data_IF_585286389857
#
_entry.id   IF_585286389857
#
_cell.length_a   1.000
_cell.length_b   1.000
_cell.length_c   1.000
_cell.angle_alpha   90.00
_cell.angle_beta   90.00
_cell.angle_gamma   90.00
#
_symmetry.space_group_name_H-M   'P 1'
#
loop_
_entity.id
_entity.type
_entity.pdbx_description
1 polymer ?
#
# COMPACT_ATOMS: atom_id res chain seq x y z
N UNK A 1 -12.68 18.95 -28.04
CA UNK A 1 -11.66 18.59 -26.82
C UNK A 1 -11.95 17.86 -25.44
N UNK A 2 -11.74 16.28 -25.53
CA UNK A 2 -12.32 15.66 -24.66
C UNK A 2 -11.45 15.74 -23.58
N UNK A 3 -11.61 15.68 -22.11
CA UNK A 3 -10.37 15.68 -21.21
C UNK A 3 -10.77 14.24 -20.89
N UNK A 4 -9.58 13.76 -20.93
CA UNK A 4 -9.47 12.19 -20.54
C UNK A 4 -10.08 12.24 -18.95
N UNK A 5 -10.95 11.25 -18.95
CA UNK A 5 -11.26 10.63 -17.58
C UNK A 5 -10.23 10.54 -16.36
N UNK A 6 -9.95 11.70 -15.81
CA UNK A 6 -8.49 11.43 -14.72
C UNK A 6 -9.23 10.61 -13.75
N UNK A 7 -9.26 8.93 -13.56
CA UNK A 7 -9.65 8.28 -12.50
C UNK A 7 -8.48 8.31 -11.17
N UNK A 8 -9.25 9.41 -10.28
CA UNK A 8 -8.40 8.72 -9.12
C UNK A 8 -7.68 8.22 -8.02
N UNK A 9 -6.52 8.40 -8.23
CA UNK A 9 -5.39 7.48 -7.04
C UNK A 9 -5.93 7.45 -5.61
N UNK A 10 -6.18 7.05 -4.95
CA UNK A 10 -6.27 6.96 -3.21
C UNK A 10 -5.88 6.08 -2.74
N UNK A 11 -4.85 6.39 -1.83
CA UNK A 11 -3.99 5.21 -1.06
C UNK A 11 -5.11 4.78 0.49
N UNK A 12 -6.49 5.86 0.39
CA UNK A 12 -7.23 5.12 1.40
C UNK A 12 -8.74 5.29 0.93
N UNK A 13 -9.80 4.04 1.35
CA UNK A 13 -10.99 4.04 1.23
C UNK A 13 -11.84 3.42 -0.20
N UNK A 14 -11.79 1.84 0.39
CA UNK A 14 -12.56 0.96 -0.59
C UNK A 14 -13.85 0.23 -0.20
N UNK A 15 -14.82 1.12 -0.77
CA UNK A 15 -16.38 0.46 -1.01
C UNK A 15 -15.71 -0.41 -1.60
N UNK A 16 -17.11 -1.72 -1.30
CA UNK A 16 -17.92 -2.67 -1.91
C UNK A 16 -18.46 -3.41 -0.93
N UNK A 17 -19.60 -4.33 -1.44
CA UNK A 17 -20.69 -4.50 -0.58
C UNK A 17 -20.17 -4.77 0.76
N UNK A 18 -20.80 -5.33 1.89
CA UNK A 18 -20.61 -6.38 3.57
C UNK A 18 -20.52 -7.43 2.66
N UNK A 19 -19.65 -8.57 3.21
CA UNK A 19 -19.50 -9.88 3.28
C UNK A 19 -20.37 -9.92 4.38
N UNK A 20 -21.21 -11.39 3.61
CA UNK A 20 -22.37 -11.70 4.96
C UNK A 20 -21.57 -11.96 6.55
N UNK A 21 -21.92 -10.82 7.33
CA UNK A 21 -21.75 -11.33 8.41
C UNK A 21 -22.14 -12.81 9.15
N UNK A 22 -20.88 -13.14 8.97
CA UNK A 22 -21.08 -14.72 9.58
C UNK A 22 -20.04 -15.26 9.95
N UNK A 23 -18.87 -15.01 9.62
CA UNK A 23 -17.35 -15.85 9.82
C UNK A 23 -16.29 -14.34 10.39
N UNK A 24 -16.54 -14.51 11.21
CA UNK A 24 -15.79 -13.00 11.98
C UNK A 24 -14.28 -13.84 11.83
N UNK A 25 -13.76 -13.27 10.12
CA UNK A 25 -12.38 -13.98 10.51
C UNK A 25 -11.23 -13.01 11.38
N UNK A 26 -10.78 -14.15 11.86
CA UNK A 26 -9.79 -13.34 13.26
C UNK A 26 -8.90 -12.33 12.47
N UNK A 27 -8.48 -11.34 12.93
CA UNK A 27 -7.30 -10.29 13.00
C UNK A 27 -5.90 -11.19 12.80
N UNK A 28 -5.31 -11.34 11.53
CA UNK A 28 -4.11 -12.41 11.07
C UNK A 28 -2.95 -12.69 12.10
N UNK A 29 -2.61 -11.65 13.38
CA UNK A 29 -1.56 -11.08 13.96
C UNK A 29 -1.95 -11.30 15.61
N UNK A 30 -1.39 -11.66 16.26
CA UNK A 30 -1.71 -11.72 17.74
C UNK A 30 -1.66 -10.37 18.49
N UNK A 31 -2.13 -9.44 18.57
CA UNK A 31 -2.22 -8.15 19.07
C UNK A 31 -1.23 -7.89 20.20
N UNK A 32 -1.14 -8.62 20.94
CA UNK A 32 0.24 -8.99 22.23
C UNK A 32 1.37 -8.41 21.34
N UNK A 33 1.73 -8.75 20.29
CA UNK A 33 2.98 -7.64 19.81
C UNK A 33 3.19 -6.85 18.93
N UNK A 34 2.20 -6.28 19.56
CA UNK A 34 1.97 -4.61 19.30
C UNK A 34 2.20 -3.81 20.54
N UNK A 35 3.52 -3.16 20.28
CA UNK A 35 3.17 -1.82 21.06
C UNK A 35 1.82 -1.24 21.54
N UNK A 36 2.27 -1.12 23.11
CA UNK A 36 0.60 -0.74 23.62
C UNK A 36 -0.58 0.31 22.81
N UNK A 37 0.47 1.56 22.27
CA UNK A 37 -0.01 2.55 21.55
C UNK A 37 -0.93 2.41 20.12
N UNK A 38 0.13 1.04 19.33
CA UNK A 38 -0.45 0.40 18.09
C UNK A 38 -1.17 -1.06 18.34
N UNK A 39 -1.60 -1.27 19.70
CA UNK A 39 -2.90 -2.31 19.98
C UNK A 39 -3.67 -1.36 20.14
N UNK A 40 -4.08 -0.24 20.44
CA UNK A 40 -4.95 0.14 20.59
C UNK A 40 -5.85 0.90 19.51
N UNK A 41 -5.01 1.17 18.70
CA UNK A 41 -5.25 1.92 16.95
C UNK A 41 -5.89 0.71 16.37
N UNK A 42 -5.33 -0.53 16.39
CA UNK A 42 -5.94 -1.79 15.99
C UNK A 42 -7.16 -1.75 16.49
N UNK A 43 -7.48 -2.26 17.90
CA UNK A 43 -8.39 -2.67 18.50
C UNK A 43 -9.67 -1.60 18.08
N UNK A 44 -9.34 -0.10 18.03
CA UNK A 44 -10.44 0.77 18.25
C UNK A 44 -10.74 0.97 16.44
N UNK A 45 -10.00 0.42 15.50
CA UNK A 45 -10.65 0.23 14.12
C UNK A 45 -11.58 -0.87 13.81
N UNK A 46 -10.89 -2.40 14.62
CA UNK A 46 -11.36 -3.50 14.18
C UNK A 46 -12.81 -3.79 15.16
N UNK A 47 -12.94 -2.92 15.96
CA UNK A 47 -14.47 -2.81 16.66
C UNK A 47 -15.57 -2.01 16.21
N UNK A 48 -15.11 -0.77 15.04
CA UNK A 48 -15.93 -0.04 14.60
C UNK A 48 -15.60 0.19 13.34
N UNK A 49 -14.80 -1.03 12.25
CA UNK A 49 -14.77 -0.38 10.79
C UNK A 49 -15.88 -0.33 9.76
N UNK A 50 -16.22 0.97 8.79
CA UNK A 50 -17.10 0.83 8.21
C UNK A 50 -17.38 -0.31 7.10
N UNK A 51 -16.34 -0.83 6.66
CA UNK A 51 -15.65 -0.98 5.75
C UNK A 51 -14.33 -2.23 5.61
N UNK A 52 -14.78 -3.47 5.12
CA UNK A 52 -13.30 -4.33 4.86
C UNK A 52 -13.14 -4.84 3.72
N UNK A 53 -11.93 -4.97 3.00
CA UNK A 53 -11.79 -5.05 1.87
C UNK A 53 -10.18 -6.23 2.11
N UNK A 54 -10.15 -7.70 0.86
CA UNK A 54 -9.27 -8.25 1.42
C UNK A 54 -8.36 -8.68 -0.77
N UNK A 55 -7.94 -7.68 -1.26
CA UNK A 55 -7.73 -7.77 -2.54
C UNK A 55 -6.63 -9.02 -2.51
N UNK A 56 -6.18 -9.47 -3.71
CA UNK A 56 -4.78 -10.47 -3.70
C UNK A 56 -4.26 -9.73 -4.74
N UNK A 57 -2.54 -9.43 -4.57
CA UNK A 57 -1.89 -9.32 -5.67
C UNK A 57 -0.75 -10.18 -5.70
N UNK A 58 -0.25 -10.76 -6.52
CA UNK A 58 0.83 -11.13 -7.03
C UNK A 58 1.84 -10.97 -7.98
N UNK A 59 3.01 -10.76 -7.89
CA UNK A 59 3.83 -9.95 -8.89
C UNK A 59 5.53 -10.65 -8.81
N UNK A 60 5.99 -9.97 -9.93
CA UNK A 60 7.51 -11.14 -10.01
C UNK A 60 8.11 -10.22 -8.68
N UNK A 61 8.99 -10.65 -8.27
CA UNK A 61 10.31 -9.31 -7.43
C UNK A 61 11.60 -10.25 -7.45
N UNK A 62 12.65 -8.71 -7.58
CA UNK A 62 13.91 -9.40 -7.85
C UNK A 62 14.48 -10.26 -6.51
N UNK A 63 14.38 -9.68 -4.95
CA UNK A 63 14.89 -10.48 -4.19
C UNK A 63 14.04 -9.80 -2.89
N UNK A 64 13.35 -11.05 -1.65
CA UNK A 64 12.66 -10.49 -0.86
C UNK A 64 13.33 -9.26 0.39
N UNK A 65 14.47 -9.56 0.41
CA UNK A 65 15.09 -7.88 1.33
C UNK A 65 14.36 -6.97 0.30
N UNK A 66 14.60 -6.68 -0.75
CA UNK A 66 14.33 -5.39 -1.28
C UNK A 66 13.14 -4.92 -1.27
N UNK A 67 11.99 -5.99 -1.25
CA UNK A 67 11.13 -5.91 -1.32
C UNK A 67 10.41 -5.80 0.05
N UNK A 68 11.74 -6.47 1.17
CA UNK A 68 10.91 -5.52 2.29
C UNK A 68 11.10 -4.21 2.50
N UNK A 69 12.73 -3.62 1.84
CA UNK A 69 12.87 -2.53 2.69
C UNK A 69 11.78 -1.57 2.00
N UNK A 70 11.44 -1.87 0.60
CA UNK A 70 10.42 -0.67 0.04
C UNK A 70 9.05 -1.08 0.67
N UNK A 71 8.81 -1.51 1.52
CA UNK A 71 7.69 -1.68 2.15
C UNK A 71 7.77 -1.04 3.58
N UNK A 72 9.21 -1.03 4.15
CA UNK A 72 9.45 -0.28 5.46
C UNK A 72 10.04 1.20 4.87
N UNK A 73 10.18 1.63 3.46
CA UNK A 73 10.59 2.56 3.15
C UNK A 73 9.28 2.72 1.88
N UNK A 74 8.27 3.51 2.29
CA UNK A 74 7.12 3.51 1.18
C UNK A 74 6.99 5.29 0.71
N UNK A 75 8.22 6.51 1.41
CA UNK A 75 9.18 7.38 0.58
C UNK A 75 9.67 6.90 -0.56
N UNK A 76 10.49 5.98 0.04
CA UNK A 76 11.41 5.44 -1.50
C UNK A 76 10.63 4.70 -2.79
N UNK A 77 9.73 4.04 -2.49
CA UNK A 77 8.81 3.50 -3.16
C UNK A 77 7.46 4.42 -3.81
N UNK A 78 7.89 5.34 -3.84
CA UNK A 78 6.79 6.28 -4.29
C UNK A 78 7.74 7.49 -5.00
N UNK A 79 9.16 7.74 -4.55
CA UNK A 79 9.81 8.08 -5.72
C UNK A 79 10.38 7.22 -6.44
N UNK A 80 10.70 6.12 -6.31
CA UNK A 80 10.68 5.35 -7.65
C UNK A 80 9.45 4.74 -8.59
N UNK A 81 8.11 4.96 -8.18
CA UNK A 81 7.03 4.58 -8.77
C UNK A 81 7.01 6.40 -9.59
N UNK A 82 7.68 7.29 -8.86
CA UNK A 82 7.70 9.14 -10.06
C UNK A 82 8.88 8.95 -10.88
N UNK A 83 9.92 8.33 -10.30
CA UNK A 83 11.28 8.27 -11.10
C UNK A 83 11.01 7.35 -12.59
N UNK A 84 10.44 6.06 -12.35
CA UNK A 84 9.84 5.35 -13.53
C UNK A 84 8.77 5.74 -14.27
N UNK A 85 7.86 6.94 -13.74
CA UNK A 85 6.65 7.35 -14.97
C UNK A 85 5.87 6.58 -14.65
N UNK A 86 5.81 5.43 -13.87
CA UNK A 86 4.51 4.76 -13.42
C UNK A 86 3.15 5.22 -12.32
N UNK A 87 4.07 5.85 -11.47
CA UNK A 87 2.81 6.84 -10.14
C UNK A 87 3.05 8.43 -10.51
N UNK A 88 2.43 9.03 -9.74
CA UNK A 88 2.22 10.62 -9.35
C UNK A 88 2.65 11.42 -8.04
N UNK A 89 2.17 10.01 -7.17
CA UNK A 89 1.51 10.72 -5.81
C UNK A 89 3.33 10.55 -4.97
N UNK A 90 3.00 11.18 -4.02
CA UNK A 90 3.99 11.55 -2.95
C UNK A 90 4.19 11.04 -2.00
N UNK A 91 5.03 10.61 -1.07
CA UNK A 91 5.49 10.15 -0.31
C UNK A 91 6.63 10.85 0.99
N UNK A 92 6.62 11.19 2.09
CA UNK A 92 7.59 11.82 2.80
C UNK A 92 7.49 11.07 4.03
N UNK A 93 8.93 10.51 4.84
CA UNK A 93 9.49 10.91 5.80
C UNK A 93 9.11 11.95 6.39
N UNK A 94 7.88 11.57 8.27
CA UNK A 94 7.70 12.74 8.90
C UNK A 94 8.49 12.26 10.51
N UNK A 95 9.03 11.36 10.28
CA UNK A 95 8.88 10.74 11.76
C UNK A 95 9.83 9.59 11.41
N UNK A 96 9.82 8.78 12.51
CA UNK A 96 10.16 7.17 12.81
C UNK A 96 8.99 6.33 12.28
N UNK A 97 9.21 5.62 11.19
CA UNK A 97 7.50 5.05 10.97
C UNK A 97 6.89 5.55 10.64
N UNK A 98 6.63 6.89 10.22
CA UNK A 98 5.64 8.02 10.06
C UNK A 98 5.97 8.44 8.47
N UNK A 99 5.10 8.69 7.63
CA UNK A 99 4.74 8.92 6.78
C UNK A 99 3.59 9.98 6.22
N UNK A 100 3.59 11.34 5.38
CA UNK A 100 2.87 11.60 4.20
C UNK A 100 2.83 11.94 3.41
N UNK A 101 1.72 11.03 2.67
CA UNK A 101 1.30 10.98 1.57
C UNK A 101 0.34 12.00 0.63
N UNK A 102 0.78 12.67 -0.11
CA UNK A 102 -0.42 13.16 -1.60
C UNK A 102 -0.31 12.64 -2.63
N UNK A 103 -1.48 12.93 -3.40
CA UNK A 103 -1.57 13.13 -4.94
C UNK A 103 -2.23 14.00 -5.58
N UNK A 104 -2.02 14.41 -6.69
CA UNK A 104 -2.61 15.40 -7.33
C UNK A 104 -4.02 15.17 -7.31
N UNK A 105 -4.55 13.71 -6.91
CA UNK A 105 -5.92 13.61 -7.46
C UNK A 105 -6.95 13.80 -6.03
N UNK A 106 -6.13 14.41 -4.72
CA UNK A 106 -6.69 15.30 -3.78
C UNK A 106 -6.98 14.26 -2.60
N UNK A 107 -5.85 12.98 -2.47
CA UNK A 107 -5.81 12.49 -1.27
C UNK A 107 -4.45 13.35 -1.05
N UNK A 108 -4.69 13.50 0.86
CA UNK A 108 -3.45 14.00 1.79
C UNK A 108 -4.11 13.29 3.36
N UNK A 109 -2.78 12.43 3.61
CA UNK A 109 -3.08 12.07 4.81
C UNK A 109 -1.48 11.60 5.24
N UNK A 110 -1.72 10.78 6.86
CA UNK A 110 -0.63 10.01 6.82
C UNK A 110 -0.66 8.88 7.48
N UNK A 111 0.56 8.06 7.08
CA UNK A 111 0.82 6.45 7.14
C UNK A 111 1.68 6.09 8.70
N UNK A 112 1.29 5.67 9.18
CA UNK A 112 2.71 4.87 10.37
C UNK A 112 2.36 3.24 10.27
N UNK A 113 3.53 2.93 10.31
CA UNK A 113 4.01 0.97 10.38
C UNK A 113 3.69 0.77 11.78
N UNK A 114 2.85 0.19 12.04
CA UNK A 114 2.39 -0.37 13.56
C UNK A 114 2.93 -1.34 13.56
N UNK A 115 3.29 -2.51 12.68
CA UNK A 115 3.84 -3.55 12.78
C UNK A 115 5.22 -4.22 11.53
N UNK A 116 5.92 -5.07 11.80
CA UNK A 116 6.53 -5.45 10.52
C UNK A 116 7.36 -6.87 10.99
N UNK A 117 7.48 -7.95 9.92
CA UNK A 117 7.96 -9.19 10.17
C UNK A 117 8.51 -9.64 9.13
N UNK A 118 9.01 -11.05 8.80
CA UNK A 118 9.34 -11.08 7.60
C UNK A 118 8.08 -11.60 6.62
N UNK A 119 7.09 -11.50 6.90
CA UNK A 119 5.64 -11.97 6.30
C UNK A 119 4.15 -11.08 6.36
N UNK A 120 4.48 -9.83 7.15
CA UNK A 120 3.49 -9.21 7.80
C UNK A 120 3.81 -8.27 7.79
N UNK A 121 3.26 -6.92 7.44
CA UNK A 121 3.53 -5.39 7.41
C UNK A 121 2.36 -5.02 7.67
N UNK A 122 2.11 -4.39 9.06
CA UNK A 122 0.67 -3.50 8.94
C UNK A 122 0.55 -1.74 9.10
N UNK A 123 -0.17 -0.99 8.97
CA UNK A 123 0.05 0.02 8.22
C UNK A 123 -1.32 0.88 8.80
N UNK A 124 -0.82 2.03 9.79
CA UNK A 124 -2.04 2.68 10.08
C UNK A 124 -2.40 3.94 9.43
N UNK A 125 -3.82 4.13 8.85
CA UNK A 125 -3.03 5.72 7.83
C UNK A 125 -4.77 5.95 8.66
N UNK A 126 -4.16 7.76 8.39
CA UNK A 126 -5.55 8.68 8.38
C UNK A 126 -5.66 9.78 7.36
N UNK A 127 -6.41 10.31 7.15
CA UNK A 127 -5.84 10.89 6.47
C UNK A 127 -7.75 12.16 5.13
N UNK A 128 -7.64 12.65 4.51
CA UNK A 128 -8.55 13.29 3.85
C UNK A 128 -8.30 12.15 1.92
N UNK A 129 -9.47 12.75 1.80
CA UNK A 129 -9.58 12.11 0.16
C UNK A 129 -10.88 13.41 -0.52
N UNK A 130 -10.30 14.12 -1.64
CA UNK A 130 -11.66 14.87 -1.73
C UNK A 130 -12.03 14.38 -3.48
N UNK A 131 -12.71 14.60 -3.84
CA UNK A 131 -13.85 14.10 -5.86
C UNK A 131 -14.95 15.47 -5.35
N UNK A 132 -14.87 15.86 -6.14
CA UNK A 132 -15.83 16.33 -6.79
C UNK A 132 -16.23 17.84 -5.78
N UNK A 133 -17.09 17.69 -5.25
CA UNK A 133 -17.45 18.71 -4.13
C UNK A 133 -17.50 18.29 -2.45
N UNK A 134 -16.84 16.66 -2.71
CA UNK A 134 -16.84 15.76 -1.45
C UNK A 134 -15.76 16.00 -0.71
N UNK A 135 -15.77 15.83 0.53
CA UNK A 135 -14.44 15.64 0.97
C UNK A 135 -15.06 14.79 2.22
N UNK A 136 -14.16 13.19 2.18
CA UNK A 136 -13.95 12.56 2.78
C UNK A 136 -13.19 11.94 4.04
N UNK A 137 -13.51 12.15 4.87
CA UNK A 137 -12.34 11.91 6.01
C UNK A 137 -12.26 10.76 6.89
N UNK A 138 -11.12 10.01 7.01
CA UNK A 138 -11.10 8.40 6.91
C UNK A 138 -9.98 7.91 8.05
N UNK A 139 -10.05 7.18 7.98
CA UNK A 139 -9.26 6.22 8.79
C UNK A 139 -8.84 4.69 8.12
N UNK A 140 -7.75 4.28 7.97
CA UNK A 140 -7.59 2.62 7.39
C UNK A 140 -6.61 2.06 8.34
N UNK A 141 -6.79 0.82 8.51
CA UNK A 141 -5.46 -0.44 8.89
C UNK A 141 -5.78 -1.46 7.70
N UNK A 142 -4.35 -1.45 7.33
CA UNK A 142 -4.02 -2.15 6.18
C UNK A 142 -2.96 -3.13 6.71
N UNK A 143 -3.59 -4.30 6.31
CA UNK A 143 -2.71 -5.26 6.59
C UNK A 143 -2.46 -6.38 5.49
N UNK A 144 -0.81 -6.59 5.80
CA UNK A 144 -0.37 -7.26 4.19
C UNK A 144 0.32 -8.09 5.15
N UNK A 145 -0.11 -9.70 4.30
CA UNK A 145 0.64 -11.08 4.57
C UNK A 145 0.97 -11.83 3.03
N UNK A 146 2.50 -11.65 3.17
CA UNK A 146 3.23 -12.21 2.14
C UNK A 146 3.56 -13.15 2.03
N UNK A 147 3.40 -14.38 1.15
CA UNK A 147 4.47 -15.70 0.65
C UNK A 147 5.09 -15.34 -0.44
N UNK A 148 6.55 -15.43 0.42
CA UNK A 148 7.74 -15.92 -1.34
C UNK A 148 7.78 -17.01 -1.69
N UNK A 149 7.90 -16.97 -3.07
CA UNK A 149 7.70 -18.51 -3.77
C UNK A 149 8.69 -18.15 -4.97
N UNK A 150 9.36 -19.66 -5.05
CA UNK A 150 9.90 -19.51 -6.54
C UNK A 150 8.77 -19.90 -7.82
N UNK A 151 8.72 -19.42 -8.68
CA UNK A 151 7.60 -19.68 -9.95
C UNK A 151 8.22 -21.04 -10.83
N UNK A 152 7.86 -21.43 -11.76
CA UNK A 152 8.23 -22.56 -12.70
C UNK A 152 9.81 -22.23 -13.66
N UNK A 153 9.63 -20.85 -13.50
CA UNK A 153 10.82 -20.33 -13.76
C UNK A 153 12.16 -20.41 -13.16
N UNK A 154 12.21 -20.09 -12.07
CA UNK A 154 13.18 -19.95 -11.04
C UNK A 154 12.94 -18.04 -10.80
N UNK A 155 12.04 -17.75 -11.31
CA UNK A 155 11.99 -16.04 -11.02
C UNK A 155 11.44 -16.39 -9.26
N UNK A 156 11.85 -14.97 -8.64
CA UNK A 156 11.15 -15.01 -7.30
C UNK A 156 10.17 -14.37 -7.56
N UNK A 157 9.06 -14.80 -6.77
CA UNK A 157 7.53 -13.54 -6.63
C UNK A 157 6.68 -13.92 -5.05
N UNK A 158 6.19 -12.75 -5.12
CA UNK A 158 5.28 -12.48 -3.86
C UNK A 158 3.90 -12.54 -3.90
N UNK A 159 2.76 -13.54 -3.36
CA UNK A 159 2.06 -13.60 -3.51
C UNK A 159 0.94 -12.56 -1.83
N UNK A 160 0.59 -11.25 -2.25
CA UNK A 160 -0.11 -10.43 -0.63
C UNK A 160 -1.55 -10.72 -0.94
N UNK A 161 -1.57 -11.29 0.15
CA UNK A 161 -3.34 -10.64 1.09
C UNK A 161 -3.06 -9.04 1.38
N UNK A 162 -3.74 -8.49 0.86
CA UNK A 162 -3.81 -7.46 1.40
C UNK A 162 -5.23 -7.41 2.11
N UNK A 163 -5.41 -6.80 3.73
CA UNK A 163 -6.43 -6.26 3.80
C UNK A 163 -6.85 -5.27 4.71
N UNK A 164 -7.69 -4.55 4.14
CA UNK A 164 -7.89 -3.16 4.92
C UNK A 164 -9.58 -2.91 5.69
N UNK A 165 -9.10 -2.42 6.94
CA UNK A 165 -10.34 -2.00 7.60
C UNK A 165 -10.51 -0.49 7.23
N UNK A 166 -11.47 0.07 7.03
CA UNK A 166 -11.45 1.37 6.85
C UNK A 166 -12.82 2.14 7.57
N UNK A 167 -12.49 3.05 8.00
CA UNK A 167 -13.64 3.86 9.09
C UNK A 167 -13.78 5.71 8.28
N UNK A 168 -14.96 5.61 7.53
CA UNK A 168 -15.06 7.05 7.38
C UNK A 168 -15.62 7.93 8.49
N UNK A 169 -15.17 8.82 8.63
CA UNK A 169 -15.44 9.86 9.82
C UNK A 169 -16.54 10.90 8.57
N UNK A 170 -17.87 10.88 8.95
CA UNK A 170 -18.77 12.03 8.04
C UNK A 170 -20.49 11.61 8.32
N UNK A 171 -21.08 12.48 9.17
CA UNK A 171 -22.69 12.47 9.60
C UNK A 171 -23.84 12.20 8.25
N UNK A 172 -23.07 11.83 7.05
CA UNK A 172 -23.54 11.40 5.70
C UNK A 172 -23.75 10.43 5.81
N UNK A 173 -23.70 9.11 6.71
CA UNK A 173 -23.57 7.52 6.67
C UNK A 173 -24.99 7.63 5.89
N UNK A 174 -26.20 8.15 6.77
CA UNK A 174 -27.59 7.44 6.30
C UNK A 174 -27.86 7.83 4.84
N UNK A 175 -27.58 9.01 4.48
CA UNK A 175 -27.83 9.35 2.74
C UNK A 175 -27.13 8.66 1.72
N UNK A 176 -25.52 8.32 2.29
CA UNK A 176 -24.77 7.99 1.34
C UNK A 176 -24.90 6.11 1.49
N UNK A 177 -25.44 5.28 2.65
CA UNK A 177 -25.38 4.04 2.36
C UNK A 177 -27.33 3.71 1.30
N UNK A 178 -28.33 4.96 1.60
CA UNK A 178 -29.48 4.36 0.79
C UNK A 178 -29.34 4.99 -0.65
N UNK A 179 -27.97 5.58 -1.26
CA UNK A 179 -28.21 6.03 -2.77
C UNK A 179 -26.86 5.19 -3.31
N UNK A 180 -26.00 5.15 -2.68
CA UNK A 180 -24.65 4.83 -3.95
C UNK A 180 -24.26 3.09 -3.49
N UNK A 181 -24.25 2.01 -2.62
CA UNK A 181 -24.18 1.20 -2.25
C UNK A 181 -22.91 0.42 -3.61
N UNK A 182 -23.87 -0.26 -4.81
CA UNK A 182 -23.02 -0.52 -5.54
C UNK A 182 -22.19 0.53 -6.25
N UNK A 183 -22.27 1.22 -6.34
CA UNK A 183 -21.75 2.50 -7.34
C UNK A 183 -19.95 3.13 -6.77
N UNK A 184 -20.19 3.19 -5.41
CA UNK A 184 -18.84 3.42 -4.93
C UNK A 184 -18.16 1.78 -5.05
N UNK A 185 -18.55 1.16 -5.00
CA UNK A 185 -17.76 -0.68 -5.57
C UNK A 185 -17.01 -0.20 -6.24
N UNK A 186 -16.94 -0.65 -7.42
CA UNK A 186 -16.49 -0.03 -8.67
C UNK A 186 -15.47 0.76 -8.80
N UNK A 187 -15.80 1.86 -8.11
CA UNK A 187 -14.28 3.16 -8.26
C UNK A 187 -13.66 2.54 -7.38
N UNK A 188 -13.52 2.28 -6.52
CA UNK A 188 -12.87 2.01 -5.14
C UNK A 188 -11.85 0.54 -5.61
N UNK A 189 -12.29 -0.48 -6.60
CA UNK A 189 -11.64 -1.64 -6.71
C UNK A 189 -10.87 -1.51 -7.87
N UNK A 190 -11.33 -0.68 -9.03
CA UNK A 190 -10.56 0.17 -9.45
C UNK A 190 -9.26 1.10 -8.96
N UNK A 191 -9.43 2.12 -7.97
CA UNK A 191 -8.55 1.98 -7.46
C UNK A 191 -7.40 1.21 -6.91
N UNK A 192 -8.00 0.07 -6.11
CA UNK A 192 -6.69 -1.26 -5.85
C UNK A 192 -6.05 -1.48 -6.92
N UNK A 193 -6.85 -2.09 -8.00
CA UNK A 193 -6.73 -2.52 -9.26
C UNK A 193 -5.16 -1.27 -10.10
N UNK A 194 -5.59 -0.06 -9.79
CA UNK A 194 -4.49 1.16 -10.50
C UNK A 194 -2.87 0.95 -9.58
N UNK A 195 -3.26 0.98 -8.03
CA UNK A 195 -2.49 0.68 -6.97
C UNK A 195 -1.40 -0.79 -7.06
N UNK A 196 -1.88 -1.61 -7.36
CA UNK A 196 -1.44 -2.96 -7.66
C UNK A 196 -1.02 -3.12 -8.80
N UNK A 197 -1.26 -2.46 -10.28
CA UNK A 197 -0.93 -2.19 -11.34
C UNK A 197 0.81 -1.19 -11.15
N UNK A 198 0.42 -0.14 -10.24
CA UNK A 198 1.56 0.71 -9.81
C UNK A 198 2.83 -0.29 -9.34
N UNK A 199 2.46 -1.36 -8.42
CA UNK A 199 3.55 -2.44 -7.40
C UNK A 199 3.88 -3.03 -8.41
N UNK A 200 3.17 -3.74 -9.42
CA UNK A 200 3.71 -4.83 -10.24
C UNK A 200 3.92 -3.94 -11.72
N UNK A 201 3.64 -2.94 -12.30
CA UNK A 201 4.64 -2.84 -13.38
C UNK A 201 6.06 -2.10 -12.83
N UNK A 202 6.77 -1.21 -11.02
CA UNK A 202 7.65 -1.04 -10.70
C UNK A 202 8.48 -2.56 -10.63
N UNK A 203 7.48 -3.66 -10.35
CA UNK A 203 8.48 -4.96 -9.59
C UNK A 203 8.82 -5.27 -10.83
N UNK A 204 8.34 -5.78 -12.02
CA UNK A 204 8.11 -5.90 -13.49
C UNK A 204 9.65 -5.31 -14.13
N UNK A 205 9.57 -4.12 -13.54
CA UNK A 205 10.84 -3.25 -14.35
C UNK A 205 12.13 -3.63 -13.43
N UNK A 206 11.99 -4.06 -12.30
CA UNK A 206 13.12 -3.72 -11.11
C UNK A 206 13.95 -5.58 -11.96
N UNK A 207 13.09 -6.15 -11.91
CA UNK A 207 13.26 -7.95 -12.67
C UNK A 207 14.28 -7.88 -13.50
N UNK A 208 12.94 -7.07 -14.63
CA UNK A 208 13.93 -7.17 -16.32
C UNK A 208 14.98 -6.58 -17.07
N UNK A 209 15.04 -5.55 -16.42
CA UNK A 209 15.69 -4.73 -16.28
C UNK A 209 17.15 -3.77 -14.75
N UNK A 210 16.93 -4.86 -13.96
CA UNK A 210 18.01 -4.19 -12.51
C UNK A 210 18.42 -3.18 -13.35
N UNK A 211 19.32 -3.38 -13.75
CA UNK A 211 20.56 -2.25 -14.46
C UNK A 211 20.06 -0.90 -14.58
N UNK A 212 19.64 -1.10 -15.95
CA UNK A 212 18.98 0.08 -16.75
C UNK A 212 18.22 1.25 -15.78
N UNK A 213 17.37 0.41 -15.02
CA UNK A 213 16.36 0.80 -13.55
C UNK A 213 17.10 1.02 -12.54
N UNK A 214 18.17 0.70 -12.35
CA UNK A 214 18.96 1.12 -11.19
C UNK A 214 19.85 3.20 -11.99
N UNK A 215 20.23 2.72 -13.13
CA UNK A 215 20.79 3.90 -13.70
C UNK A 215 19.76 4.91 -13.47
N UNK A 216 18.61 4.85 -14.29
CA UNK A 216 17.44 5.74 -13.63
C UNK A 216 17.23 6.53 -12.67
N UNK A 217 17.33 5.67 -11.14
CA UNK A 217 17.13 5.70 -10.19
C UNK A 217 18.48 6.59 -9.74
N UNK A 218 19.64 6.31 -10.28
CA UNK A 218 20.81 6.97 -10.10
C UNK A 218 21.11 8.47 -9.95
N UNK A 219 20.44 8.63 -11.56
CA UNK A 219 20.57 10.11 -12.38
C UNK A 219 19.33 11.25 -11.97
N UNK A 220 18.24 10.06 -10.64
CA UNK A 220 17.73 11.13 -10.22
C UNK A 220 17.71 11.73 -8.94
N UNK A 221 17.64 13.36 -8.69
CA UNK A 221 17.64 13.93 -7.08
C UNK A 221 16.55 13.61 -6.52
N UNK A 222 15.49 12.91 -6.60
CA UNK A 222 14.72 12.39 -5.83
C UNK A 222 14.77 11.57 -4.91
N UNK A 223 15.81 10.98 -4.21
CA UNK A 223 17.06 9.80 -3.91
C UNK A 223 18.14 10.31 -2.77
N UNK A 224 17.85 10.19 -1.49
CA UNK A 224 19.27 10.82 -0.66
C UNK A 224 20.39 9.62 -1.02
N UNK A 225 21.90 9.76 -0.96
CA UNK A 225 22.86 8.37 -1.16
C UNK A 225 22.56 7.69 0.00
N UNK A 226 21.92 7.85 0.79
CA UNK A 226 21.75 6.88 1.81
C UNK A 226 20.89 5.60 0.63
N UNK A 227 19.79 6.18 0.69
CA UNK A 227 18.87 5.88 -0.14
C UNK A 227 19.59 4.33 -1.68
N UNK A 228 20.29 5.61 -2.50
CA UNK A 228 20.92 4.87 -3.38
C UNK A 228 21.91 3.72 -3.18
N UNK A 229 22.70 4.04 -2.34
CA UNK A 229 23.76 2.89 -1.46
C UNK A 229 22.85 1.75 -1.22
N UNK A 230 21.51 2.09 -0.35
CA UNK A 230 20.79 0.94 0.10
C UNK A 230 20.46 0.27 -0.97
N UNK A 231 20.00 0.83 -2.05
CA UNK A 231 18.93 -0.12 -3.21
C UNK A 231 20.26 -0.91 -3.72
N UNK A 232 21.18 0.02 -4.15
CA UNK A 232 22.54 -0.70 -4.68
C UNK A 232 22.79 -1.76 -4.11
N UNK A 233 22.83 -1.97 -2.51
CA UNK A 233 23.27 -3.60 -1.66
C UNK A 233 22.48 -4.35 -1.88
N UNK A 234 20.66 -4.07 -2.24
CA UNK A 234 19.94 -4.81 -2.20
C UNK A 234 19.78 -5.64 -3.48
N UNK A 235 20.08 -4.54 -4.25
CA UNK A 235 19.80 -5.28 -5.93
C UNK A 235 20.95 -5.71 -6.04
N UNK A 236 22.10 -6.21 -5.69
CA UNK A 236 23.16 -6.49 -5.83
C UNK A 236 22.82 -8.39 -5.18
N UNK A 237 22.17 -8.62 -4.35
CA UNK A 237 21.81 -10.09 -3.52
C UNK A 237 21.46 -10.73 -4.30
N UNK A 238 22.45 -11.74 -4.49
CA UNK A 238 22.18 -13.51 -5.38
C UNK A 238 21.52 -14.18 -5.25
N UNK A 239 21.03 -14.01 -3.84
CA UNK A 239 19.77 -14.75 -3.19
C UNK A 239 18.24 -14.23 -3.05
N UNK A 240 17.52 -14.84 -3.52
CA UNK A 240 16.22 -14.67 -3.72
C UNK A 240 15.40 -14.06 -2.24
N UNK A 241 15.63 -14.92 -1.65
CA UNK A 241 15.31 -15.17 -0.05
C UNK A 241 16.51 -15.67 0.66
N UNK A 242 16.50 -14.87 1.42
CA UNK A 242 17.81 -15.46 2.36
C UNK A 242 17.65 -16.20 3.36
N UNK A 243 18.41 -17.13 3.58
CA UNK A 243 18.49 -18.20 4.83
C UNK A 243 17.99 -17.48 6.31
N UNK A 244 16.70 -17.91 6.68
CA UNK A 244 16.82 -17.50 8.48
C UNK A 244 17.85 -18.25 8.90
N UNK A 245 18.97 -17.10 9.30
CA UNK A 245 19.76 -17.36 10.69
C UNK A 245 19.27 -17.70 12.34
#
# INVERSE_FOLDING_TARGET
>A
MTRPASIVLSLLIVATAPAPAGAAERFPLPLEEFGAGAREKVEALLNDYTLKRSPRLDHPILNSPLHQFLLDRPDVGAALARILRIGTYTVTGTGKDRFRASDPEGLDGEMEILYRDGAHRVYFAEGIAKGGLLTVRGKALVVHEFEYRIADQGQPWVATQLTVYGKIKNPLLALFLQIFSPLIGGLVDAKISKAQGVVRQVSELMVHDPQGTFARIEASDQLTRDDLTKLRELMALSEPFPVKT
#
